data_IF_903844881900
#
_entry.id   IF_903844881900
#
_cell.length_a   1.000
_cell.length_b   1.000
_cell.length_c   1.000
_cell.angle_alpha   90.00
_cell.angle_beta   90.00
_cell.angle_gamma   90.00
#
_symmetry.space_group_name_H-M   'P 1'
#
loop_
_entity.id
_entity.type
_entity.pdbx_description
1 polymer ?
#
# COMPACT_ATOMS: atom_id res chain seq x y z
N UNK A 1 -2.60 -36.02 4.62
CA UNK A 1 -0.73 -35.55 4.91
C UNK A 1 -0.85 -33.54 4.13
N UNK A 2 -0.30 -33.23 4.88
CA UNK A 2 -0.57 -31.32 4.54
C UNK A 2 1.01 -31.41 3.80
N UNK A 3 1.48 -30.75 3.25
CA UNK A 3 2.57 -30.11 1.59
C UNK A 3 2.82 -29.21 2.33
N UNK A 4 4.13 -28.56 3.41
CA UNK A 4 4.50 -27.12 3.58
C UNK A 4 4.61 -26.20 1.97
N UNK A 5 3.76 -25.44 2.33
CA UNK A 5 4.30 -24.23 1.18
C UNK A 5 5.47 -23.90 0.44
N UNK A 6 6.35 -24.13 1.58
CA UNK A 6 7.89 -23.78 0.94
C UNK A 6 8.48 -24.90 0.27
N UNK A 7 7.88 -26.07 0.41
CA UNK A 7 8.65 -27.33 -0.45
C UNK A 7 7.27 -27.75 -1.47
N UNK A 8 6.21 -26.89 -1.39
CA UNK A 8 5.16 -27.42 -2.51
C UNK A 8 5.91 -26.62 -3.97
N UNK A 9 5.46 -27.61 -4.89
CA UNK A 9 5.96 -27.82 -6.24
C UNK A 9 4.38 -27.89 -6.61
N UNK A 10 4.29 -26.82 -7.93
CA UNK A 10 3.25 -27.23 -8.92
C UNK A 10 3.46 -27.94 -10.22
N UNK A 11 3.07 -28.71 -10.91
CA UNK A 11 3.48 -29.48 -11.59
C UNK A 11 3.14 -28.57 -13.63
N UNK A 12 3.76 -27.99 -13.90
CA UNK A 12 2.79 -26.91 -15.32
C UNK A 12 2.32 -28.17 -16.66
N UNK A 13 2.69 -29.15 -16.43
CA UNK A 13 1.90 -30.41 -17.22
C UNK A 13 0.64 -30.95 -16.99
N UNK A 14 0.86 -31.80 -15.50
CA UNK A 14 -0.58 -31.93 -14.62
C UNK A 14 -1.33 -31.21 -13.95
N UNK A 15 -0.56 -30.12 -13.28
CA UNK A 15 -1.44 -29.43 -12.44
C UNK A 15 -0.97 -30.29 -10.86
N UNK A 16 -0.80 -31.12 -10.55
CA UNK A 16 -0.45 -31.75 -9.64
C UNK A 16 0.48 -30.94 -8.78
N UNK A 17 0.05 -31.12 -7.07
CA UNK A 17 0.83 -30.23 -6.05
C UNK A 17 1.77 -31.54 -5.30
N UNK A 18 3.21 -31.36 -5.57
CA UNK A 18 3.99 -32.03 -5.05
C UNK A 18 5.48 -31.41 -4.26
N UNK A 19 5.97 -32.36 -3.66
CA UNK A 19 7.17 -31.47 -2.65
C UNK A 19 8.56 -32.89 -3.59
N UNK A 20 9.02 -34.13 -4.14
CA UNK A 20 9.74 -34.42 -4.55
C UNK A 20 10.54 -33.71 -5.94
N UNK A 21 11.34 -34.08 -6.34
CA UNK A 21 12.48 -33.40 -7.47
C UNK A 21 11.78 -33.63 -8.62
N UNK A 22 11.01 -34.65 -9.11
CA UNK A 22 9.97 -34.78 -10.30
C UNK A 22 8.69 -35.24 -9.53
N UNK A 23 7.29 -34.68 -11.05
CA UNK A 23 6.11 -35.18 -10.48
C UNK A 23 6.00 -36.86 -10.43
N UNK A 24 5.15 -37.31 -9.44
CA UNK A 24 5.10 -38.43 -9.09
C UNK A 24 3.87 -38.65 -10.04
N UNK A 25 3.06 -38.10 -11.01
CA UNK A 25 2.20 -38.20 -12.17
C UNK A 25 2.75 -38.60 -13.13
N UNK A 26 3.49 -37.75 -13.53
CA UNK A 26 3.87 -37.71 -15.31
C UNK A 26 5.10 -37.74 -15.27
N UNK A 27 6.06 -37.79 -14.35
CA UNK A 27 7.71 -37.52 -14.28
C UNK A 27 7.68 -36.27 -14.90
N UNK A 28 7.08 -35.21 -15.03
CA UNK A 28 7.83 -33.80 -15.38
C UNK A 28 9.05 -33.60 -14.30
N UNK A 29 10.16 -32.43 -15.34
CA UNK A 29 10.58 -32.15 -14.85
C UNK A 29 10.61 -30.23 -14.00
N UNK A 30 9.47 -29.78 -15.17
CA UNK A 30 9.00 -28.81 -15.29
C UNK A 30 7.90 -28.36 -14.30
N UNK A 31 8.21 -27.48 -13.17
CA UNK A 31 7.29 -26.93 -12.07
C UNK A 31 7.57 -25.64 -11.80
N UNK A 32 6.59 -25.17 -11.11
CA UNK A 32 7.08 -24.13 -10.61
C UNK A 32 7.05 -23.82 -9.17
N UNK A 33 7.10 -23.13 -7.77
CA UNK A 33 6.89 -23.04 -6.52
C UNK A 33 5.91 -22.06 -6.22
N UNK A 34 4.83 -22.85 -5.46
CA UNK A 34 3.68 -22.54 -5.04
C UNK A 34 3.67 -21.34 -4.04
N UNK A 35 4.74 -21.19 -3.22
CA UNK A 35 5.44 -20.14 -2.10
C UNK A 35 5.69 -18.66 -3.08
N UNK A 36 5.61 -18.76 -4.38
CA UNK A 36 5.82 -17.57 -5.02
C UNK A 36 4.66 -16.64 -5.39
N UNK A 37 3.65 -17.59 -5.43
CA UNK A 37 2.47 -17.47 -5.77
C UNK A 37 1.21 -16.91 -4.66
N UNK A 38 1.30 -17.57 -3.85
CA UNK A 38 0.63 -17.67 -2.66
C UNK A 38 1.37 -17.14 -1.66
N UNK A 39 0.84 -16.44 -0.35
CA UNK A 39 1.28 -15.37 0.57
C UNK A 39 0.25 -16.60 1.71
N UNK A 40 0.81 -17.05 2.75
CA UNK A 40 0.34 -17.76 4.17
C UNK A 40 -0.33 -16.49 4.33
N UNK A 41 -1.93 -16.51 5.06
CA UNK A 41 -2.34 -15.50 5.51
C UNK A 41 -2.04 -15.23 7.02
N UNK A 42 -1.01 -15.37 7.58
CA UNK A 42 -0.07 -15.34 8.72
C UNK A 42 -0.58 -13.66 9.01
N UNK A 43 -1.32 -13.62 9.89
CA UNK A 43 -1.43 -12.05 10.01
C UNK A 43 -1.60 -11.30 9.01
N UNK A 44 -2.80 -10.55 8.76
CA UNK A 44 -3.18 -9.30 8.08
C UNK A 44 -2.20 -8.56 8.76
N UNK A 45 -1.16 -8.19 8.49
CA UNK A 45 -0.28 -6.65 8.59
C UNK A 45 -1.86 -6.00 8.61
N UNK A 46 -2.42 -5.45 9.81
CA UNK A 46 -2.97 -4.34 9.33
C UNK A 46 -2.50 -3.17 8.65
N UNK A 47 -2.66 -3.09 6.96
CA UNK A 47 -1.34 -2.43 6.68
C UNK A 47 -1.67 -0.89 6.87
N UNK A 48 -1.39 -0.32 8.07
CA UNK A 48 -2.08 0.62 8.22
C UNK A 48 -1.23 1.94 7.45
N UNK A 49 -2.62 2.31 6.50
CA UNK A 49 -2.00 3.48 5.54
C UNK A 49 -1.97 4.20 6.59
N UNK A 50 -0.53 5.03 6.66
CA UNK A 50 -0.03 5.63 6.59
C UNK A 50 -0.60 7.21 6.34
N UNK A 51 -1.97 7.35 6.35
CA UNK A 51 -2.19 8.70 5.71
C UNK A 51 -0.94 9.32 5.97
N UNK A 52 -0.07 9.81 5.26
CA UNK A 52 0.90 11.51 5.60
C UNK A 52 0.07 12.60 5.48
N UNK A 53 -1.04 12.92 6.93
CA UNK A 53 -1.39 14.32 7.06
C UNK A 53 -0.32 14.78 7.95
N UNK A 54 1.16 14.72 7.41
CA UNK A 54 2.03 16.55 7.77
C UNK A 54 2.47 16.97 6.78
N UNK A 55 1.28 18.17 6.25
CA UNK A 55 2.32 19.12 5.71
C UNK A 55 0.84 20.32 5.03
N UNK A 56 -0.11 20.21 5.59
CA UNK A 56 -1.41 21.57 5.26
C UNK A 56 -1.30 22.16 6.52
N UNK A 57 -1.04 22.13 7.44
CA UNK A 57 -1.19 23.07 8.73
C UNK A 57 -0.19 23.98 8.90
N UNK A 58 0.82 24.37 7.96
CA UNK A 58 1.69 25.46 8.31
C UNK A 58 1.48 26.77 7.74
N UNK A 59 0.39 26.37 6.02
CA UNK A 59 0.21 27.74 4.88
C UNK A 59 -0.94 28.50 5.37
N UNK A 60 -1.92 27.95 6.38
CA UNK A 60 -2.92 29.14 7.16
C UNK A 60 -2.66 29.97 8.16
N UNK A 61 -1.65 30.06 8.80
CA UNK A 61 -1.10 31.03 9.39
C UNK A 61 -0.53 32.21 8.95
N UNK A 62 0.36 32.00 8.65
CA UNK A 62 0.58 33.55 7.80
C UNK A 62 0.30 34.57 6.38
N UNK A 63 -0.78 34.11 5.37
CA UNK A 63 -1.35 34.88 4.58
C UNK A 63 -2.63 35.45 5.05
N UNK A 64 -3.48 34.58 6.52
CA UNK A 64 -4.59 35.47 6.97
C UNK A 64 -4.10 36.85 7.79
N UNK A 65 -3.25 36.82 8.61
CA UNK A 65 -2.69 38.20 9.03
C UNK A 65 -2.43 39.36 8.44
N UNK A 66 -1.60 39.47 7.57
CA UNK A 66 -1.31 40.29 6.25
C UNK A 66 -2.53 40.69 5.47
N UNK A 67 -4.05 39.77 5.24
CA UNK A 67 -4.92 40.32 4.59
C UNK A 67 -5.70 40.88 5.27
N UNK A 68 -5.77 40.64 6.65
CA UNK A 68 -6.68 41.15 7.83
C UNK A 68 -6.08 42.45 7.99
N UNK A 69 -4.83 42.71 8.04
CA UNK A 69 -4.51 43.78 8.76
C UNK A 69 -4.43 45.29 7.42
N UNK A 70 -4.21 44.61 5.56
CA UNK A 70 -4.43 45.71 4.96
C UNK A 70 -5.82 45.85 4.58
N UNK A 71 -7.13 45.37 4.98
CA UNK A 71 -8.46 45.14 4.83
C UNK A 71 -8.84 46.18 6.07
N UNK A 72 -7.71 46.48 7.17
CA UNK A 72 -8.37 47.75 8.48
C UNK A 72 -7.61 49.22 7.78
N UNK A 73 -6.74 49.01 7.03
CA UNK A 73 -5.63 50.05 6.75
C UNK A 73 -5.98 50.93 5.75
N UNK A 74 -7.36 50.08 4.86
CA UNK A 74 -7.67 51.28 3.93
C UNK A 74 -9.14 51.88 3.85
N UNK A 75 -9.49 52.26 5.08
CA UNK A 75 -10.60 53.19 5.49
C UNK A 75 -9.99 54.77 5.74
N UNK A 76 -9.75 55.22 4.28
CA UNK A 76 -9.16 56.75 4.78
C UNK A 76 -10.86 57.11 4.78
N UNK A 77 -10.69 58.49 5.54
CA UNK A 77 -11.87 59.40 6.04
C UNK A 77 -12.96 59.40 4.85
N UNK A 78 -14.55 59.17 4.75
CA UNK A 78 -15.05 59.78 3.84
C UNK A 78 -16.52 60.36 4.96
N UNK A 79 -15.85 61.95 4.79
CA UNK A 79 -16.53 62.77 5.46
C UNK A 79 -16.68 63.82 4.96
N UNK A 80 -17.72 64.34 5.13
CA UNK A 80 -18.58 65.56 3.64
C UNK A 80 -19.29 65.10 2.67
N UNK A 81 -20.73 65.37 2.47
CA UNK A 81 -21.52 66.45 3.02
C UNK A 81 -23.39 66.22 3.33
#
# INVERSE_FOLDING_TARGET
MSIPLQNSRLCLDCDTVFEEARCPQCSSESYFPLSRWVRPAMASDTATVRTRAKKASLVLLGSGAAFALWKLLKKPDSKKQ
#
